data_IF_377507939243
#
_entry.id   IF_377507939243
#
_cell.length_a   1.000
_cell.length_b   1.000
_cell.length_c   1.000
_cell.angle_alpha   90.00
_cell.angle_beta   90.00
_cell.angle_gamma   90.00
#
_symmetry.space_group_name_H-M   'P 1'
#
loop_
_entity.id
_entity.type
_entity.pdbx_description
1 polymer ?
#
# COMPACT_ATOMS: atom_id res chain seq x y z
N UNK A 1 -24.27 2.34 10.99
CA UNK A 1 -23.82 3.69 11.34
C UNK A 1 -22.74 4.64 10.81
N UNK A 2 -22.04 3.95 10.49
CA UNK A 2 -20.69 4.24 9.66
C UNK A 2 -21.22 4.59 7.92
N UNK A 3 -21.71 3.63 7.49
CA UNK A 3 -21.99 3.88 5.98
C UNK A 3 -23.28 4.79 6.15
N UNK A 4 -23.85 5.49 6.61
CA UNK A 4 -25.00 5.87 6.68
C UNK A 4 -24.26 7.17 6.94
N UNK A 5 -22.82 7.68 7.60
CA UNK A 5 -22.58 8.86 7.89
C UNK A 5 -21.50 9.27 6.46
N UNK A 6 -21.07 8.24 6.15
CA UNK A 6 -20.14 8.52 4.94
C UNK A 6 -20.93 8.77 3.36
N UNK A 7 -22.54 8.25 3.21
CA UNK A 7 -23.34 8.70 2.89
C UNK A 7 -23.38 9.95 2.51
N UNK A 8 -23.93 10.45 3.72
CA UNK A 8 -23.84 11.83 4.02
C UNK A 8 -23.34 12.73 3.63
N UNK A 9 -22.42 13.34 4.05
CA UNK A 9 -20.90 13.74 3.75
C UNK A 9 -20.61 13.85 2.03
N UNK A 10 -20.47 12.63 1.29
CA UNK A 10 -20.47 12.17 0.45
C UNK A 10 -21.29 13.44 -0.70
N UNK A 11 -22.89 13.05 0.13
CA UNK A 11 -23.22 14.25 -0.57
C UNK A 11 -23.58 15.78 -0.14
N UNK A 12 -22.99 16.07 0.72
CA UNK A 12 -23.08 17.47 1.45
C UNK A 12 -22.06 17.98 1.34
N UNK A 13 -20.96 17.19 0.85
CA UNK A 13 -19.13 17.91 0.02
C UNK A 13 -18.88 16.88 -0.64
N UNK A 14 -19.23 17.12 -2.26
CA UNK A 14 -18.74 16.42 -3.10
C UNK A 14 -17.11 17.03 -3.64
N UNK A 15 -17.03 18.07 -3.56
CA UNK A 15 -15.78 18.33 -3.78
C UNK A 15 -14.65 17.86 -2.29
N UNK A 16 -14.68 17.87 -1.34
CA UNK A 16 -14.14 17.14 -0.50
C UNK A 16 -14.12 15.86 -0.77
N UNK A 17 -14.52 15.10 -1.13
CA UNK A 17 -14.94 13.46 -0.82
C UNK A 17 -14.35 13.43 -2.39
N UNK A 18 -14.25 13.74 -3.52
CA UNK A 18 -14.09 14.03 -4.50
C UNK A 18 -12.24 14.22 -4.17
N UNK A 19 -11.61 15.20 -3.84
CA UNK A 19 -10.38 15.46 -3.07
C UNK A 19 -9.81 14.05 -2.33
N UNK A 20 -10.67 13.57 -0.70
CA UNK A 20 -10.27 12.87 -0.48
C UNK A 20 -9.82 11.11 -1.42
N UNK A 21 -11.11 11.09 -2.33
CA UNK A 21 -11.15 10.13 -3.53
C UNK A 21 -9.23 10.04 -3.80
N UNK A 22 -9.21 11.02 -4.65
CA UNK A 22 -8.29 11.29 -5.39
C UNK A 22 -6.50 10.96 -4.42
N UNK A 23 -6.58 11.58 -2.93
CA UNK A 23 -5.82 11.14 -2.25
C UNK A 23 -5.48 9.57 -1.82
N UNK A 24 -6.55 8.91 -1.91
CA UNK A 24 -6.59 7.63 -1.49
C UNK A 24 -5.71 6.35 -3.15
N UNK A 25 -6.24 6.71 -4.10
CA UNK A 25 -5.56 6.55 -5.16
C UNK A 25 -4.46 6.27 -5.54
N UNK A 26 -4.07 7.91 -5.38
CA UNK A 26 -2.67 8.59 -5.67
C UNK A 26 -1.88 7.19 -4.27
N UNK A 27 -2.31 7.09 -3.29
CA UNK A 27 -1.70 6.49 -2.02
C UNK A 27 -1.95 4.59 -2.75
N UNK A 28 -2.59 4.00 -3.31
CA UNK A 28 -2.61 2.77 -4.15
C UNK A 28 -1.66 3.18 -5.23
N UNK A 29 -2.01 4.58 -6.08
CA UNK A 29 -0.57 4.60 -7.20
C UNK A 29 1.05 4.25 -6.60
N UNK A 30 1.10 4.86 -5.58
CA UNK A 30 2.28 4.79 -4.44
C UNK A 30 2.94 3.40 -4.20
N UNK A 31 1.87 2.84 -3.78
CA UNK A 31 2.05 1.31 -3.20
C UNK A 31 2.30 0.10 -4.55
N UNK A 32 1.54 0.29 -5.39
CA UNK A 32 2.19 -0.36 -6.49
C UNK A 32 3.74 -0.46 -6.95
N UNK A 33 3.40 0.92 -7.15
CA UNK A 33 5.08 0.89 -8.13
C UNK A 33 6.04 0.99 -6.97
N UNK A 34 6.12 1.16 -5.19
CA UNK A 34 6.82 0.51 -4.26
C UNK A 34 7.31 -0.87 -4.15
N UNK A 35 5.42 -1.93 -4.27
CA UNK A 35 6.28 -3.24 -4.63
C UNK A 35 6.41 -3.36 -5.64
N UNK A 36 6.77 -2.46 -7.13
CA UNK A 36 7.49 -3.38 -8.04
C UNK A 36 9.24 -2.84 -8.14
N UNK A 37 9.28 -2.17 -7.09
CA UNK A 37 10.47 -1.78 -6.66
C UNK A 37 11.14 -2.33 -5.73
N UNK A 38 10.38 -2.93 -4.64
CA UNK A 38 10.65 -3.67 -3.82
C UNK A 38 11.23 -5.03 -4.24
N UNK A 39 10.51 -5.43 -5.31
CA UNK A 39 10.45 -6.72 -5.85
C UNK A 39 11.74 -6.50 -7.15
N UNK A 40 12.13 -5.53 -7.55
CA UNK A 40 13.12 -5.74 -8.62
C UNK A 40 14.34 -5.52 -7.62
N UNK A 41 14.63 -4.69 -7.02
CA UNK A 41 15.80 -4.40 -6.14
C UNK A 41 15.84 -5.18 -4.64
N UNK A 42 14.74 -6.06 -4.23
CA UNK A 42 15.47 -6.56 -2.72
C UNK A 42 14.85 -7.94 -3.03
N UNK A 43 13.73 -8.23 -3.72
CA UNK A 43 13.27 -9.85 -3.67
C UNK A 43 14.21 -10.82 -4.67
N UNK A 44 14.21 -10.27 -5.83
CA UNK A 44 14.74 -11.24 -6.82
C UNK A 44 16.39 -10.69 -6.74
N UNK A 45 16.90 -9.73 -5.96
CA UNK A 45 18.27 -10.18 -5.95
C UNK A 45 18.89 -10.87 -5.57
N UNK A 46 20.09 -11.49 -5.47
CA UNK A 46 20.60 -12.40 -5.36
C UNK A 46 21.04 -12.70 -4.08
N UNK A 47 20.40 -13.35 -3.06
CA UNK A 47 21.13 -13.16 -1.58
C UNK A 47 22.36 -13.58 -1.35
N UNK A 48 22.96 -12.47 -1.06
CA UNK A 48 24.60 -12.63 -0.90
C UNK A 48 24.89 -12.86 0.78
N UNK A 49 24.00 -13.07 1.88
CA UNK A 49 24.08 -13.06 2.95
C UNK A 49 23.09 -13.78 3.59
N UNK A 50 23.18 -13.94 4.97
CA UNK A 50 22.17 -14.79 5.43
C UNK A 50 21.65 -14.03 6.68
N UNK A 51 22.62 -13.01 6.99
CA UNK A 51 21.97 -12.04 7.87
C UNK A 51 21.20 -10.63 7.31
N UNK A 52 21.05 -10.25 6.07
CA UNK A 52 20.05 -9.29 5.11
C UNK A 52 18.97 -10.47 4.53
N UNK A 53 18.18 -11.39 4.81
CA UNK A 53 17.60 -12.26 3.73
C UNK A 53 16.40 -11.05 2.81
N UNK A 54 16.30 -11.57 2.04
CA UNK A 54 15.55 -11.31 0.64
C UNK A 54 14.10 -11.10 1.05
N UNK A 55 13.45 -12.35 0.99
CA UNK A 55 12.48 -12.91 1.90
C UNK A 55 11.35 -11.74 2.95
N UNK A 56 12.26 -11.20 3.90
CA UNK A 56 11.82 -10.62 5.17
C UNK A 56 12.51 -9.35 5.22
N UNK A 57 11.39 -8.75 5.56
CA UNK A 57 11.53 -7.16 5.48
C UNK A 57 12.59 -6.61 7.25
N UNK A 58 12.88 -5.66 7.02
CA UNK A 58 13.86 -5.44 8.73
C UNK A 58 12.52 -5.27 9.72
N UNK A 59 11.76 -4.87 9.32
CA UNK A 59 10.43 -4.98 10.73
C UNK A 59 10.35 -6.96 10.86
N UNK A 60 11.09 -7.52 10.11
CA UNK A 60 10.45 -9.23 10.47
C UNK A 60 8.80 -9.94 9.87
N UNK A 61 8.71 -9.49 8.83
CA UNK A 61 7.54 -9.78 8.27
C UNK A 61 7.79 -10.22 6.85
N UNK A 62 7.23 -10.93 6.54
CA UNK A 62 7.35 -11.67 4.88
C UNK A 62 7.20 -10.13 4.18
N UNK A 63 8.33 -10.08 3.35
CA UNK A 63 8.43 -8.43 2.72
C UNK A 63 7.40 -8.01 1.68
N UNK A 64 7.36 -9.51 0.46
CA UNK A 64 6.20 -9.14 -0.72
C UNK A 64 4.74 -9.38 -0.13
N UNK A 65 4.35 -10.15 0.79
CA UNK A 65 2.74 -10.54 1.34
C UNK A 65 3.01 -9.46 2.15
N UNK A 66 3.71 -8.54 2.95
CA UNK A 66 3.30 -7.30 3.57
C UNK A 66 2.41 -6.04 3.15
N UNK A 67 3.65 -6.29 1.78
CA UNK A 67 3.44 -4.90 0.84
C UNK A 67 1.94 -5.26 0.24
N UNK A 68 1.85 -6.51 -0.33
CA UNK A 68 0.26 -6.76 -0.89
C UNK A 68 -0.60 -6.59 0.22
N UNK A 69 -0.30 -6.68 0.99
CA UNK A 69 -1.60 -6.30 2.34
C UNK A 69 -1.78 -4.81 2.30
N UNK A 70 -0.54 -3.82 2.19
CA UNK A 70 -0.78 -2.89 2.07
C UNK A 70 -1.49 -2.35 0.82
N UNK A 71 -1.23 -2.63 -0.04
CA UNK A 71 -1.90 -2.09 -1.42
C UNK A 71 -3.06 -2.60 -1.28
N UNK A 72 -3.79 -3.61 -0.77
CA UNK A 72 -5.13 -4.36 -1.10
C UNK A 72 -6.34 -3.67 0.18
N UNK A 73 -5.36 -3.10 1.08
CA UNK A 73 -5.86 -2.18 2.39
C UNK A 73 -6.09 -0.49 1.93
N UNK A 74 -5.57 0.03 0.42
CA UNK A 74 -5.96 1.20 0.49
C UNK A 74 -7.23 1.19 -0.39
#
# INVERSE_FOLDING_TARGET
>A
LLSGYIHDRKQSYPELWSAYCACVDLLAQFREIHIGYADSYINRQNQTSTTNPTAVGTGGTPFMTYLQKHLDET
#
